data_IF_252914799990
#
_entry.id   IF_252914799990
#
_cell.length_a   1.000
_cell.length_b   1.000
_cell.length_c   1.000
_cell.angle_alpha   90.00
_cell.angle_beta   90.00
_cell.angle_gamma   90.00
#
_symmetry.space_group_name_H-M   'P 1'
#
loop_
_entity.id
_entity.type
_entity.pdbx_description
1 polymer ?
#
# COMPACT_ATOMS: atom_id res chain seq x y z
N UNK A 1 -17.81 -16.26 -12.16
CA UNK A 1 -17.29 -17.06 -13.22
C UNK A 1 -17.14 -16.72 -14.21
N UNK A 2 -19.16 -16.81 -14.76
CA UNK A 2 -18.10 -16.45 -16.80
C UNK A 2 -17.73 -15.02 -16.94
N UNK A 3 -17.78 -13.73 -16.38
CA UNK A 3 -16.65 -12.79 -16.80
C UNK A 3 -15.09 -13.09 -16.82
N UNK A 4 -14.89 -13.85 -15.87
CA UNK A 4 -13.25 -14.36 -15.66
C UNK A 4 -13.08 -14.94 -16.77
N UNK A 5 -13.64 -16.35 -17.39
CA UNK A 5 -14.01 -17.32 -18.24
C UNK A 5 -13.44 -16.43 -19.82
N UNK A 6 -14.37 -15.36 -19.84
CA UNK A 6 -14.18 -14.02 -20.80
C UNK A 6 -12.89 -13.77 -21.05
N UNK A 7 -12.40 -13.32 -19.92
CA UNK A 7 -11.06 -12.09 -19.48
C UNK A 7 -10.13 -12.85 -20.48
N UNK A 8 -9.71 -14.30 -19.84
CA UNK A 8 -9.05 -15.38 -19.85
C UNK A 8 -7.73 -14.94 -19.06
N UNK A 9 -6.59 -15.97 -18.31
CA UNK A 9 -5.58 -15.69 -17.39
C UNK A 9 -4.54 -14.64 -17.95
N UNK A 10 -4.23 -14.33 -18.83
CA UNK A 10 -3.18 -13.46 -19.62
C UNK A 10 -3.58 -12.48 -19.39
N UNK A 11 -4.75 -12.03 -19.52
CA UNK A 11 -5.65 -10.79 -19.29
C UNK A 11 -5.69 -10.47 -18.05
N UNK A 12 -6.20 -11.53 -17.15
CA UNK A 12 -6.39 -11.81 -15.69
C UNK A 12 -5.33 -11.29 -14.92
N UNK A 13 -3.99 -11.82 -15.34
CA UNK A 13 -2.73 -11.48 -14.85
C UNK A 13 -2.04 -9.58 -15.07
N UNK A 14 -2.21 -9.49 -16.17
CA UNK A 14 -2.27 -7.76 -16.53
C UNK A 14 -2.77 -6.84 -15.82
N UNK A 15 -4.61 -7.31 -15.35
CA UNK A 15 -5.24 -6.44 -15.07
C UNK A 15 -4.28 -6.77 -13.48
N UNK A 16 -4.62 -7.65 -13.00
CA UNK A 16 -4.02 -7.89 -11.15
C UNK A 16 -3.06 -7.15 -11.08
N UNK A 17 -1.78 -6.83 -11.68
CA UNK A 17 -0.24 -6.21 -11.41
C UNK A 17 -1.15 -4.41 -12.14
N UNK A 18 -1.91 -4.81 -12.28
CA UNK A 18 -2.39 -2.86 -12.94
C UNK A 18 -2.99 -2.50 -11.99
N UNK A 19 -3.86 -3.30 -11.17
CA UNK A 19 -4.19 -2.88 -9.92
C UNK A 19 -4.03 -2.82 -8.75
N UNK A 20 -2.92 -3.83 -8.41
CA UNK A 20 -2.28 -3.46 -7.30
C UNK A 20 -1.10 -2.48 -7.34
N UNK A 21 -0.66 -2.43 -8.72
CA UNK A 21 0.52 -1.16 -8.52
C UNK A 21 -0.34 0.35 -8.82
N UNK A 22 -1.52 0.28 -8.96
CA UNK A 22 -1.97 1.36 -8.69
C UNK A 22 -2.32 1.51 -7.38
N UNK A 23 -2.47 0.53 -6.37
CA UNK A 23 -2.76 0.46 -5.02
C UNK A 23 -1.50 0.82 -4.29
N UNK A 24 -0.63 0.42 -5.16
CA UNK A 24 0.72 0.61 -4.03
C UNK A 24 0.97 2.26 -4.43
N UNK A 25 1.00 3.36 -5.71
CA UNK A 25 1.25 4.01 -5.70
C UNK A 25 -0.02 5.35 -4.78
N UNK A 26 -0.94 4.77 -4.69
CA UNK A 26 -1.78 5.09 -4.13
C UNK A 26 -2.01 5.49 -2.38
N UNK A 27 -1.04 3.88 -2.16
CA UNK A 27 -0.60 3.90 -0.41
C UNK A 27 1.10 4.44 -0.28
N UNK A 28 1.76 4.39 -0.96
CA UNK A 28 2.52 5.47 -0.86
C UNK A 28 2.85 7.09 -1.06
N UNK A 29 1.68 7.18 -1.82
CA UNK A 29 1.50 8.69 -1.79
C UNK A 29 0.83 9.39 -0.28
N UNK A 30 -0.03 8.04 0.08
CA UNK A 30 -0.61 8.68 1.16
C UNK A 30 0.31 8.53 2.18
N UNK A 31 0.92 7.78 2.13
CA UNK A 31 1.96 7.51 3.50
C UNK A 31 3.37 8.48 3.44
N UNK A 32 3.38 9.36 1.77
CA UNK A 32 3.89 10.41 1.96
C UNK A 32 3.77 11.45 2.29
N UNK A 33 2.74 12.39 2.57
CA UNK A 33 1.88 13.05 2.52
C UNK A 33 1.55 13.27 3.83
N UNK A 34 1.83 11.85 4.59
CA UNK A 34 1.34 11.97 5.99
C UNK A 34 2.44 12.32 6.69
N UNK A 35 3.54 11.93 6.60
CA UNK A 35 4.76 11.51 6.84
C UNK A 35 6.23 12.97 7.03
N UNK A 36 5.24 13.66 5.44
CA UNK A 36 6.41 14.81 4.88
C UNK A 36 5.94 15.99 5.48
N UNK A 37 4.52 16.02 6.30
CA UNK A 37 4.00 17.45 6.77
C UNK A 37 4.44 17.30 7.95
N UNK A 38 5.98 18.14 8.63
CA UNK A 38 6.29 18.29 10.30
C UNK A 38 5.21 18.68 10.85
N UNK A 39 4.44 19.21 10.54
CA UNK A 39 3.26 19.26 11.58
C UNK A 39 2.28 18.37 11.94
N UNK A 40 2.51 16.97 11.40
CA UNK A 40 1.44 16.06 11.56
C UNK A 40 2.31 15.53 12.72
N UNK A 41 3.84 14.90 12.55
CA UNK A 41 4.76 14.03 12.72
C UNK A 41 5.44 14.82 14.46
N UNK A 42 5.53 16.57 14.62
CA UNK A 42 5.53 17.00 15.78
C UNK A 42 4.84 16.69 16.85
N UNK A 43 3.36 16.34 16.81
CA UNK A 43 2.47 15.81 18.29
C UNK A 43 2.90 14.30 18.52
N UNK A 44 3.39 13.42 17.27
CA UNK A 44 3.92 12.55 17.56
C UNK A 44 5.22 12.12 18.30
N UNK A 45 6.12 12.99 18.37
CA UNK A 45 7.59 13.23 18.70
C UNK A 45 7.06 13.85 19.87
N UNK A 46 6.24 14.67 20.27
CA UNK A 46 6.17 15.46 21.56
C UNK A 46 5.48 14.23 22.56
N UNK A 47 4.36 14.17 22.33
CA UNK A 47 4.03 12.10 22.78
C UNK A 47 4.94 11.71 23.74
N UNK A 48 5.88 11.13 22.84
CA UNK A 48 6.83 10.95 23.21
C UNK A 48 8.09 11.22 23.89
N UNK A 49 8.34 11.93 23.68
CA UNK A 49 9.14 12.61 24.76
C UNK A 49 8.69 13.16 26.34
N UNK A 50 7.27 13.47 26.21
CA UNK A 50 6.50 13.22 27.80
C UNK A 50 6.62 11.77 28.18
N UNK A 51 6.49 11.05 27.63
CA UNK A 51 6.79 9.81 28.40
C UNK A 51 7.91 9.99 29.43
N UNK A 52 8.99 10.49 28.54
CA UNK A 52 10.29 10.70 29.43
C UNK A 52 10.50 11.92 30.36
N UNK A 53 9.28 12.90 30.33
CA UNK A 53 9.26 14.27 31.15
C UNK A 53 9.84 15.24 30.58
N UNK A 54 10.51 15.16 29.11
CA UNK A 54 10.78 15.94 28.53
C UNK A 54 9.80 16.73 27.45
N UNK A 55 10.50 18.30 27.81
CA UNK A 55 9.63 19.13 27.01
C UNK A 55 10.39 19.95 26.01
N UNK A 56 9.68 20.17 24.99
CA UNK A 56 10.35 21.09 23.79
C UNK A 56 11.66 22.04 24.18
N UNK A 57 11.34 22.50 25.25
CA UNK A 57 12.73 23.30 25.58
C UNK A 57 13.65 23.11 26.51
N UNK A 58 13.37 21.62 27.11
CA UNK A 58 15.00 21.11 27.21
C UNK A 58 15.93 20.58 25.75
N UNK A 59 15.17 20.51 24.49
CA UNK A 59 16.24 20.11 23.55
C UNK A 59 16.47 20.80 22.57
N UNK A 60 17.86 20.78 22.17
CA UNK A 60 18.43 21.65 21.12
C UNK A 60 17.42 22.11 20.16
N UNK A 61 17.57 23.61 19.16
CA UNK A 61 16.47 24.57 18.41
C UNK A 61 16.40 23.32 17.09
N UNK A 62 17.82 22.25 17.02
CA UNK A 62 17.96 21.74 15.72
C UNK A 62 17.41 20.38 15.88
N UNK A 63 16.96 19.61 17.07
CA UNK A 63 16.46 18.40 17.59
C UNK A 63 15.43 18.02 16.06
N UNK A 64 14.16 18.97 16.01
CA UNK A 64 12.74 18.40 15.43
C UNK A 64 13.63 18.84 14.11
N UNK A 65 15.07 19.41 13.34
CA UNK A 65 14.59 19.52 12.07
C UNK A 65 15.79 18.14 11.78
N UNK A 66 16.91 17.59 12.67
CA UNK A 66 17.88 16.60 12.46
C UNK A 66 16.52 15.28 12.12
N UNK A 67 15.41 15.23 13.45
CA UNK A 67 14.89 13.70 13.29
C UNK A 67 14.08 13.91 12.49
N UNK A 68 13.34 14.95 11.82
CA UNK A 68 12.69 15.08 10.85
C UNK A 68 13.25 14.65 9.31
N UNK A 69 14.08 15.03 9.31
CA UNK A 69 15.39 14.82 8.14
C UNK A 69 15.98 13.14 8.46
N UNK A 70 16.12 12.71 9.32
CA UNK A 70 16.32 11.16 9.55
C UNK A 70 14.80 10.61 8.96
N UNK A 71 13.84 10.88 9.86
CA UNK A 71 12.54 10.02 9.56
C UNK A 71 12.19 10.43 7.86
N UNK A 72 12.69 11.53 7.32
CA UNK A 72 12.29 11.56 5.92
C UNK A 72 13.13 10.73 4.97
N UNK A 73 14.51 10.64 5.50
CA UNK A 73 15.16 9.62 4.40
C UNK A 73 15.26 8.58 4.83
N UNK A 74 14.44 7.82 5.92
CA UNK A 74 14.03 6.83 6.22
C UNK A 74 12.92 6.24 4.98
N UNK A 75 11.77 7.23 5.43
CA UNK A 75 10.57 7.27 4.30
C UNK A 75 10.81 7.23 2.91
N UNK A 76 11.98 7.91 2.23
CA UNK A 76 12.19 7.90 0.72
C UNK A 76 13.20 6.22 0.73
N UNK A 77 13.67 6.29 1.23
CA UNK A 77 14.43 4.72 1.40
C UNK A 77 13.38 3.42 1.42
N UNK A 78 12.55 3.60 2.19
CA UNK A 78 11.49 2.63 2.49
C UNK A 78 10.64 2.37 1.45
N UNK A 79 9.98 3.45 0.49
CA UNK A 79 9.37 3.76 -0.21
C UNK A 79 10.35 3.06 -1.39
N UNK A 80 11.11 3.37 -1.60
CA UNK A 80 11.68 2.77 -2.98
C UNK A 80 12.03 1.07 -3.06
N UNK A 81 12.55 0.72 -1.46
CA UNK A 81 12.54 -0.43 -1.43
C UNK A 81 11.06 -1.15 -1.66
N UNK A 82 10.03 -0.61 -1.00
CA UNK A 82 8.92 -0.98 -1.44
C UNK A 82 8.52 -1.64 -3.20
N UNK A 83 8.47 -0.03 -3.51
CA UNK A 83 8.53 -0.33 -5.20
C UNK A 83 9.32 -1.81 -5.78
N UNK A 84 10.93 -1.45 -5.60
CA UNK A 84 11.74 -3.02 -6.14
C UNK A 84 10.88 -3.48 -5.73
N UNK A 85 10.12 -4.43 -4.50
CA UNK A 85 9.66 -5.26 -3.77
C UNK A 85 8.91 -6.25 -4.85
N UNK A 86 7.71 -5.16 -4.93
CA UNK A 86 6.67 -5.05 -5.55
C UNK A 86 6.26 -5.33 -7.13
N UNK A 87 7.47 -4.70 -7.57
CA UNK A 87 8.28 -5.14 -8.74
C UNK A 87 8.56 -6.45 -9.34
N UNK A 88 9.61 -7.00 -8.01
CA UNK A 88 9.84 -8.31 -8.44
C UNK A 88 9.02 -9.27 -8.26
N UNK A 89 8.33 -8.91 -7.48
CA UNK A 89 6.68 -9.73 -6.83
C UNK A 89 5.66 -9.85 -8.47
N UNK A 90 5.74 -8.95 -8.80
CA UNK A 90 4.55 -8.83 -10.09
C UNK A 90 5.29 -9.35 -11.36
N UNK A 91 6.73 -9.44 -11.18
CA UNK A 91 7.55 -10.43 -12.29
C UNK A 91 7.31 -11.91 -12.05
N UNK A 92 7.35 -12.13 -10.93
CA UNK A 92 7.14 -13.72 -10.74
C UNK A 92 5.48 -13.96 -10.40
N UNK A 93 4.68 -13.01 -10.21
CA UNK A 93 3.32 -13.67 -10.34
C UNK A 93 3.15 -14.01 -11.71
N UNK A 94 3.69 -12.74 -12.62
CA UNK A 94 3.51 -13.29 -13.82
C UNK A 94 4.23 -14.26 -14.51
N UNK A 95 4.85 -15.10 -14.36
CA UNK A 95 5.51 -16.39 -14.52
C UNK A 95 5.37 -17.64 -13.66
N UNK A 96 3.72 -16.96 -13.10
CA UNK A 96 3.43 -17.95 -12.33
C UNK A 96 3.87 -18.62 -11.06
N UNK A 97 4.76 -18.17 -10.42
CA UNK A 97 5.79 -18.68 -9.24
C UNK A 97 4.38 -19.05 -7.76
N UNK A 98 4.23 -19.65 -7.37
CA UNK A 98 3.71 -20.18 -6.13
C UNK A 98 3.84 -19.18 -5.22
N UNK A 99 4.49 -18.80 -5.04
CA UNK A 99 4.94 -17.69 -3.90
C UNK A 99 4.29 -16.14 -3.85
N UNK A 100 4.45 -16.06 -5.09
CA UNK A 100 4.35 -14.66 -6.05
C UNK A 100 2.32 -15.13 -5.95
N UNK A 101 1.59 -15.60 -6.30
CA UNK A 101 0.43 -16.00 -6.27
C UNK A 101 -0.20 -15.76 -5.01
N UNK A 102 0.47 -16.61 -4.05
CA UNK A 102 -0.34 -16.33 -2.20
C UNK A 102 -0.09 -14.68 -1.88
N UNK A 103 0.77 -14.28 -2.51
CA UNK A 103 1.47 -12.55 -1.83
C UNK A 103 0.57 -12.28 -2.41
N UNK A 104 0.60 -12.35 -3.72
CA UNK A 104 -0.79 -11.34 -4.68
C UNK A 104 -2.53 -11.43 -3.91
N UNK A 105 -2.70 -12.51 -3.33
CA UNK A 105 -4.12 -13.15 -3.01
C UNK A 105 -3.97 -12.67 -1.85
N UNK A 106 -2.72 -12.58 -1.03
CA UNK A 106 -2.99 -11.98 0.51
C UNK A 106 -3.20 -10.44 0.32
N UNK A 107 -2.48 -9.61 -0.98
CA UNK A 107 -2.52 -8.62 -0.47
C UNK A 107 -3.63 -8.11 -1.22
N UNK A 108 -4.18 -8.27 -1.96
CA UNK A 108 -5.66 -8.49 -2.41
C UNK A 108 -6.47 -8.69 -1.61
N UNK A 109 -6.50 -9.35 -0.82
CA UNK A 109 -7.53 -9.69 0.38
C UNK A 109 -7.22 -8.55 1.41
N UNK A 110 -6.31 -8.11 1.86
CA UNK A 110 -5.74 -7.16 2.88
C UNK A 110 -5.87 -5.93 2.39
N UNK A 111 -5.66 -5.47 1.18
CA UNK A 111 -6.13 -4.66 0.18
C UNK A 111 -8.21 -4.20 0.28
N UNK A 112 -8.54 -5.05 -0.13
CA UNK A 112 -9.97 -5.21 -0.24
C UNK A 112 -10.30 -4.78 1.42
N UNK A 113 -9.90 -5.64 2.35
CA UNK A 113 -10.44 -5.36 3.90
C UNK A 113 -9.96 -3.99 4.06
N UNK A 114 -8.88 -3.52 3.76
CA UNK A 114 -8.29 -3.05 4.64
C UNK A 114 -8.16 -1.13 4.08
N UNK A 115 -8.37 -0.96 2.57
CA UNK A 115 -8.51 0.06 2.24
C UNK A 115 -9.80 1.36 2.57
N UNK A 116 -11.35 0.29 2.53
CA UNK A 116 -12.03 0.96 3.32
C UNK A 116 -12.14 1.63 4.78
N UNK A 117 -11.05 1.00 5.55
CA UNK A 117 -11.17 1.29 6.90
C UNK A 117 -9.78 2.48 6.95
N UNK A 118 -9.26 2.66 6.07
CA UNK A 118 -8.16 3.76 5.12
C UNK A 118 -9.05 5.01 4.85
N UNK A 119 -9.99 4.68 4.19
CA UNK A 119 -10.83 6.17 3.77
C UNK A 119 -11.84 6.49 4.18
N UNK A 120 -12.27 5.91 5.56
CA UNK A 120 -13.07 6.52 6.43
C UNK A 120 -12.60 8.24 7.09
N UNK A 121 -11.72 8.16 7.65
CA UNK A 121 -10.87 9.83 7.80
C UNK A 121 -11.46 10.73 6.88
N UNK A 122 -10.98 10.36 5.31
CA UNK A 122 -11.00 10.95 4.18
C UNK A 122 -12.73 11.41 3.65
N UNK A 123 -13.28 10.40 3.99
CA UNK A 123 -14.86 10.83 3.37
C UNK A 123 -15.41 12.05 3.38
N UNK A 124 -14.77 13.12 4.08
CA UNK A 124 -15.00 14.43 4.21
C UNK A 124 -14.29 14.85 3.41
N UNK A 125 -13.43 14.83 3.22
CA UNK A 125 -12.96 15.40 1.85
C UNK A 125 -13.12 15.55 0.32
N UNK A 126 -12.90 16.72 -0.12
CA UNK A 126 -13.72 16.44 -1.58
C UNK A 126 -12.62 15.77 -2.91
N UNK A 127 -13.66 14.60 -3.31
CA UNK A 127 -12.98 13.53 -4.62
C UNK A 127 -12.45 12.96 -4.63
N UNK A 128 -10.90 13.49 -4.13
CA UNK A 128 -9.36 13.19 -4.58
C UNK A 128 -9.05 12.26 -3.81
N UNK A 129 -8.76 11.94 -3.06
CA UNK A 129 -7.71 10.59 -1.93
C UNK A 129 -9.45 9.91 -1.55
N UNK A 130 -10.07 9.97 -0.46
CA UNK A 130 -10.72 9.19 0.00
C UNK A 130 -11.79 8.15 -0.90
N UNK A 131 -12.06 8.88 -2.10
CA UNK A 131 -13.03 8.09 -3.47
C UNK A 131 -11.60 7.27 -3.83
N UNK A 132 -10.51 7.81 -4.03
CA UNK A 132 -9.56 6.80 -4.84
C UNK A 132 -9.23 5.45 -3.84
N UNK A 133 -9.32 5.84 -2.47
CA UNK A 133 -8.95 4.96 -1.61
C UNK A 133 -10.03 3.50 -1.65
N UNK A 134 -11.36 4.37 -1.86
CA UNK A 134 -12.98 3.37 -1.83
C UNK A 134 -12.62 2.71 -3.32
N UNK A 135 -12.44 3.08 -4.24
CA UNK A 135 -12.40 2.69 -5.58
C UNK A 135 -11.28 1.79 -5.78
N UNK A 136 -10.18 1.50 -5.47
CA UNK A 136 -9.33 0.64 -4.72
C UNK A 136 -9.37 -0.72 -4.20
N UNK A 137 -10.34 -0.74 -2.83
CA UNK A 137 -11.06 -1.68 -2.51
C UNK A 137 -11.70 -2.61 -3.23
N UNK A 138 -12.06 -1.77 -4.35
CA UNK A 138 -12.87 -2.54 -5.67
C UNK A 138 -12.66 -3.23 -6.55
N UNK A 139 -11.03 -2.24 -6.91
CA UNK A 139 -10.44 -3.29 -7.56
C UNK A 139 -9.68 -4.57 -6.91
N UNK A 140 -9.08 -4.30 -5.87
CA UNK A 140 -8.32 -5.69 -4.87
C UNK A 140 -9.17 -6.68 -4.76
N UNK A 141 -10.71 -6.11 -4.84
CA UNK A 141 -12.06 -7.08 -4.39
C UNK A 141 -12.31 -7.98 -5.71
N UNK A 142 -12.43 -7.06 -6.89
CA UNK A 142 -12.07 -8.12 -7.93
C UNK A 142 -10.72 -8.77 -8.49
N UNK A 143 -9.93 -8.68 -7.68
CA UNK A 143 -8.80 -9.00 -8.59
C UNK A 143 -8.82 -10.37 -7.75
N UNK A 144 -9.06 -10.44 -5.96
CA UNK A 144 -9.23 -11.30 -5.24
C UNK A 144 -10.19 -12.86 -5.58
N UNK A 145 -11.68 -11.66 -5.90
CA UNK A 145 -12.31 -12.73 -6.53
C UNK A 145 -12.07 -13.70 -7.87
N UNK A 146 -11.12 -12.57 -8.87
CA UNK A 146 -10.67 -13.56 -9.84
C UNK A 146 -9.36 -14.92 -9.72
N UNK A 147 -8.64 -15.05 -8.37
CA UNK A 147 -8.03 -16.11 -8.06
C UNK A 147 -9.00 -17.49 -8.21
N UNK A 148 -10.10 -17.53 -7.45
CA UNK A 148 -10.95 -18.74 -7.78
C UNK A 148 -11.15 -18.92 -8.88
N UNK A 149 -11.53 -18.18 -9.74
CA UNK A 149 -11.92 -18.69 -11.11
C UNK A 149 -10.55 -19.53 -11.95
N UNK A 150 -9.15 -19.02 -11.40
CA UNK A 150 -8.32 -19.38 -12.11
C UNK A 150 -7.23 -20.30 -11.43
N UNK A 151 -7.52 -20.49 -9.95
CA UNK A 151 -6.33 -21.00 -8.93
C UNK A 151 -6.50 -22.76 -9.72
N UNK A 152 -7.03 -23.33 -10.36
CA UNK A 152 -7.37 -24.80 -10.96
C UNK A 152 -6.13 -24.61 -12.29
N UNK A 153 -6.44 -23.72 -12.98
CA UNK A 153 -6.19 -23.56 -14.25
C UNK A 153 -4.67 -22.86 -14.13
N UNK A 154 -4.20 -23.24 -12.91
CA UNK A 154 -2.77 -22.52 -12.63
C UNK A 154 -1.76 -23.94 -12.65
N UNK A 155 -1.18 -24.21 -13.93
CA UNK A 155 -0.57 -25.73 -14.28
C UNK A 155 0.54 -25.80 -13.28
N UNK A 156 0.50 -26.79 -13.05
CA UNK A 156 1.44 -27.94 -11.94
C UNK A 156 2.62 -27.30 -11.87
N UNK A 157 3.58 -26.28 -12.28
CA UNK A 157 4.31 -26.46 -12.17
C UNK A 157 5.31 -26.16 -10.77
N UNK A 158 6.05 -27.21 -10.51
CA UNK A 158 6.38 -26.77 -8.78
C UNK A 158 7.85 -25.95 -8.71
#
# INVERSE_FOLDING_TARGET
>A
MKHFEKIGLKSYKLLSILFCALGDIIVLTYLWQKFSNFNNIKPLIMLNLKLYNLSERDLPQSFFKEIHQVMMNTLSITCILIVIFHAVIYFFFYREKKSAWLYVKILTLLGALGSPLLALPHIQQPISLGFSILLLSFLYLWVFVGFFSFEAKRGTTN
#
